data_IF_267284655219
#
_entry.id   IF_267284655219
#
_cell.length_a   1.000
_cell.length_b   1.000
_cell.length_c   1.000
_cell.angle_alpha   90.00
_cell.angle_beta   90.00
_cell.angle_gamma   90.00
#
_symmetry.space_group_name_H-M   'P 1'
#
loop_
_entity.id
_entity.type
_entity.pdbx_description
1 polymer ?
#
# COMPACT_ATOMS: atom_id res chain seq x y z
N UNK A 1 6.11 -12.60 -39.99
CA UNK A 1 6.58 -12.22 -38.47
C UNK A 1 6.87 -13.15 -37.92
N UNK A 2 8.52 -13.17 -36.97
CA UNK A 2 8.21 -14.33 -36.42
C UNK A 2 8.42 -13.93 -34.76
N UNK A 3 8.02 -14.56 -33.74
CA UNK A 3 7.46 -14.21 -32.33
C UNK A 3 8.11 -15.52 -31.55
N UNK A 4 9.49 -14.95 -30.88
CA UNK A 4 10.23 -16.03 -29.93
C UNK A 4 10.00 -15.71 -28.27
N UNK A 5 9.91 -16.66 -27.37
CA UNK A 5 9.42 -15.88 -26.27
C UNK A 5 10.02 -17.25 -25.82
N UNK A 6 10.62 -16.21 -24.14
CA UNK A 6 11.45 -17.66 -22.92
C UNK A 6 11.57 -17.26 -21.34
N UNK A 7 10.80 -18.47 -20.62
CA UNK A 7 10.26 -18.44 -19.69
C UNK A 7 11.30 -17.91 -18.46
N UNK A 8 12.61 -18.69 -18.41
CA UNK A 8 13.78 -18.37 -17.85
C UNK A 8 14.82 -17.75 -18.38
N UNK A 9 15.04 -16.50 -17.57
CA UNK A 9 15.75 -15.04 -17.50
C UNK A 9 17.23 -16.06 -17.93
N UNK A 10 17.47 -14.96 -19.13
CA UNK A 10 19.17 -15.52 -20.03
C UNK A 10 18.84 -14.57 -21.18
N UNK A 11 20.41 -14.67 -21.63
CA UNK A 11 20.87 -14.41 -23.10
C UNK A 11 20.33 -15.35 -23.91
N UNK A 12 19.51 -15.23 -24.92
CA UNK A 12 19.24 -16.05 -26.21
C UNK A 12 19.48 -15.85 -27.51
N UNK A 13 20.43 -16.09 -28.06
CA UNK A 13 20.76 -16.25 -29.83
C UNK A 13 19.29 -16.73 -30.38
N UNK A 14 19.34 -16.19 -31.87
CA UNK A 14 18.17 -16.51 -32.20
C UNK A 14 18.95 -16.54 -33.79
N UNK A 15 18.10 -17.47 -34.86
CA UNK A 15 19.08 -17.48 -36.15
C UNK A 15 17.69 -17.67 -37.03
N UNK A 16 17.77 -16.59 -37.89
CA UNK A 16 16.46 -16.79 -38.75
C UNK A 16 16.80 -16.54 -40.05
N UNK A 17 17.00 -17.61 -41.16
CA UNK A 17 17.01 -17.50 -42.18
C UNK A 17 18.86 -16.58 -42.44
N UNK A 18 19.85 -17.51 -41.57
CA UNK A 18 21.04 -17.21 -41.67
C UNK A 18 21.37 -15.89 -41.38
N UNK A 19 20.80 -14.75 -40.81
CA UNK A 19 20.45 -13.78 -40.06
C UNK A 19 20.75 -14.12 -38.34
N UNK A 20 21.70 -13.81 -37.30
CA UNK A 20 21.47 -14.14 -36.27
C UNK A 20 21.81 -12.77 -35.52
N UNK A 21 20.81 -13.10 -34.31
CA UNK A 21 20.81 -11.69 -33.46
C UNK A 21 20.78 -12.65 -32.03
N UNK A 22 20.24 -11.82 -30.96
CA UNK A 22 20.05 -12.10 -29.26
C UNK A 22 19.26 -11.13 -28.87
N UNK A 23 18.52 -12.02 -27.91
CA UNK A 23 17.59 -11.38 -26.91
C UNK A 23 17.99 -11.71 -25.52
N UNK A 24 17.71 -10.66 -24.62
CA UNK A 24 17.76 -10.77 -22.96
C UNK A 24 16.32 -11.08 -22.29
N UNK A 25 16.13 -12.16 -21.96
CA UNK A 25 14.93 -12.27 -20.80
C UNK A 25 15.81 -12.03 -19.52
N UNK A 26 14.85 -10.81 -19.07
CA UNK A 26 15.68 -10.24 -17.55
C UNK A 26 14.52 -10.86 -16.27
N UNK A 27 14.92 -11.40 -15.04
CA UNK A 27 14.54 -11.74 -14.51
C UNK A 27 13.19 -10.78 -13.97
N UNK A 28 11.87 -11.68 -13.64
CA UNK A 28 10.99 -10.50 -13.22
C UNK A 28 11.62 -9.83 -11.86
N UNK A 29 11.51 -8.65 -11.33
CA UNK A 29 12.12 -7.93 -10.53
C UNK A 29 11.03 -7.94 -9.65
N UNK A 30 10.90 -8.14 -8.34
CA UNK A 30 10.08 -8.15 -7.70
C UNK A 30 10.30 -6.62 -7.07
N UNK A 31 9.14 -5.47 -7.42
CA UNK A 31 9.44 -4.48 -7.36
C UNK A 31 8.93 -4.34 -5.88
N UNK A 32 9.48 -4.49 -4.52
CA UNK A 32 9.26 -4.49 -3.48
C UNK A 32 8.70 -2.94 -3.57
N UNK A 33 6.85 -2.73 -3.99
CA UNK A 33 6.71 -1.10 -3.59
C UNK A 33 6.40 -1.17 -2.52
N UNK A 34 7.29 -0.39 -1.64
CA UNK A 34 7.48 0.04 -0.72
C UNK A 34 6.05 1.13 -0.36
N UNK A 35 5.22 0.71 -0.43
CA UNK A 35 3.80 1.66 -0.23
C UNK A 35 3.95 1.58 0.83
N UNK A 36 4.42 2.89 1.62
CA UNK A 36 4.32 2.86 3.31
C UNK A 36 2.52 2.31 3.75
N UNK A 37 3.05 1.34 3.83
CA UNK A 37 1.72 0.83 4.79
C UNK A 37 1.82 2.47 5.40
N UNK A 38 0.24 2.62 5.44
CA UNK A 38 -0.16 3.82 6.51
C UNK A 38 -1.07 2.96 7.68
N UNK A 39 0.30 2.47 8.85
CA UNK A 39 -0.15 1.66 10.03
C UNK A 39 0.01 2.27 10.84
N UNK A 40 -1.37 2.15 11.21
CA UNK A 40 -1.97 2.62 12.24
C UNK A 40 -3.08 4.11 12.28
N UNK A 41 -3.94 3.58 11.52
CA UNK A 41 -5.59 4.64 12.13
C UNK A 41 -5.73 4.22 12.85
N UNK A 42 -5.00 3.95 14.32
CA UNK A 42 -5.63 3.89 15.76
C UNK A 42 -5.85 5.12 16.49
N UNK A 43 -6.93 5.14 16.86
CA UNK A 43 -7.10 6.60 17.87
C UNK A 43 -5.74 6.95 18.72
N UNK A 44 -4.55 7.27 18.33
CA UNK A 44 -3.43 7.88 19.07
C UNK A 44 -3.86 8.19 20.25
N UNK A 45 -2.92 8.96 21.48
CA UNK A 45 -3.36 9.40 22.79
C UNK A 45 -4.17 10.62 22.12
N UNK A 46 -3.60 11.35 21.66
CA UNK A 46 -4.53 12.57 21.20
C UNK A 46 -6.12 12.39 20.43
N UNK A 47 -6.47 11.30 20.03
CA UNK A 47 -7.63 11.38 19.56
C UNK A 47 -8.33 10.63 20.77
N UNK A 48 -7.88 9.69 21.33
CA UNK A 48 -8.51 9.35 22.78
C UNK A 48 -8.81 10.23 23.60
N UNK A 49 -7.93 11.08 23.98
CA UNK A 49 -7.59 12.45 24.45
C UNK A 49 -9.14 13.11 24.52
N UNK A 50 -9.12 13.51 22.88
CA UNK A 50 -10.33 14.49 22.59
C UNK A 50 -11.73 13.49 23.04
N UNK A 51 -11.97 12.01 22.62
CA UNK A 51 -13.00 11.32 22.90
C UNK A 51 -13.70 11.85 24.55
N UNK A 52 -12.48 11.31 25.14
CA UNK A 52 -13.03 11.68 26.64
C UNK A 52 -13.25 13.31 27.03
N UNK A 53 -12.15 14.29 26.19
CA UNK A 53 -13.08 15.54 27.19
C UNK A 53 -14.58 15.87 26.31
N UNK A 54 -14.64 15.21 25.46
CA UNK A 54 -16.30 15.58 24.40
C UNK A 54 -17.26 15.23 25.65
N UNK A 55 -17.13 13.79 26.04
CA UNK A 55 -18.03 12.95 26.61
C UNK A 55 -18.09 13.70 28.22
N UNK A 56 -16.57 14.47 29.04
CA UNK A 56 -17.67 14.96 30.12
C UNK A 56 -17.85 16.54 29.67
N UNK A 57 -17.22 16.80 29.21
CA UNK A 57 -18.48 18.41 28.44
C UNK A 57 -19.93 17.72 28.39
N UNK A 58 -20.34 16.83 27.31
CA UNK A 58 -21.64 16.22 27.40
C UNK A 58 -22.49 15.87 28.46
N UNK A 59 -21.74 15.09 29.37
CA UNK A 59 -22.53 14.80 30.71
C UNK A 59 -22.36 15.72 31.75
N UNK A 60 -21.68 16.98 31.80
CA UNK A 60 -22.05 17.79 32.60
C UNK A 60 -23.07 18.92 31.91
N UNK A 61 -22.89 19.21 30.81
CA UNK A 61 -24.01 19.94 29.97
C UNK A 61 -25.34 19.32 30.60
N UNK A 62 -25.93 18.09 30.61
CA UNK A 62 -26.88 17.28 30.92
C UNK A 62 -27.18 17.38 32.20
N UNK A 63 -26.48 16.74 33.35
CA UNK A 63 -26.65 17.43 34.80
C UNK A 63 -27.13 18.78 34.68
N UNK A 64 -26.38 19.77 34.14
CA UNK A 64 -26.89 21.29 34.34
C UNK A 64 -28.40 21.40 33.94
N UNK A 65 -28.72 21.07 33.07
CA UNK A 65 -30.03 21.02 31.97
C UNK A 65 -30.66 20.22 33.06
N UNK A 66 -30.63 19.12 33.89
CA UNK A 66 -31.62 18.66 34.02
C UNK A 66 -31.84 18.94 35.63
N UNK A 67 -30.76 19.42 36.30
CA UNK A 67 -30.96 20.20 37.68
C UNK A 67 -31.50 21.46 37.77
N UNK A 68 -31.16 21.57 36.52
CA UNK A 68 -32.09 23.38 36.26
C UNK A 68 -33.73 23.48 35.99
N UNK A 69 -34.21 22.41 35.52
CA UNK A 69 -35.84 21.73 35.75
C UNK A 69 -35.75 21.34 37.11
#
# INVERSE_FOLDING_TARGET
MFRVARAVPGTYQVAVDGMAGQFSVLAPRTVTNTVASQQSMGLGTAGIAAIIAILVVLVIALVVVFRKD
#
